data_IF_882028032221
#
_entry.id   IF_882028032221
#
_cell.length_a   1.000
_cell.length_b   1.000
_cell.length_c   1.000
_cell.angle_alpha   90.00
_cell.angle_beta   90.00
_cell.angle_gamma   90.00
#
_symmetry.space_group_name_H-M   'P 1'
#
loop_
_entity.id
_entity.type
_entity.pdbx_description
1 polymer ?
#
# COMPACT_ATOMS: atom_id res chain seq x y z
N UNK A 1 15.16 58.75 -14.52
CA UNK A 1 15.64 57.83 -13.48
C UNK A 1 15.37 56.85 -13.45
N UNK A 2 15.56 55.36 -14.06
CA UNK A 2 15.06 54.32 -14.83
C UNK A 2 15.44 53.31 -13.38
N UNK A 3 14.76 52.83 -12.85
CA UNK A 3 14.80 51.71 -12.14
C UNK A 3 14.95 50.77 -12.76
N UNK A 4 16.08 49.50 -12.51
CA UNK A 4 16.34 48.43 -13.05
C UNK A 4 15.57 46.91 -12.64
N UNK A 5 14.48 47.01 -13.46
CA UNK A 5 14.09 45.21 -12.98
C UNK A 5 13.88 44.46 -14.09
N UNK A 6 15.32 44.09 -14.69
CA UNK A 6 15.43 43.45 -15.22
C UNK A 6 16.26 42.30 -14.68
N UNK A 7 15.60 41.36 -13.84
CA UNK A 7 16.39 40.00 -13.96
C UNK A 7 15.85 39.06 -12.41
N UNK A 8 14.89 38.78 -13.45
CA UNK A 8 13.76 38.27 -12.53
C UNK A 8 13.54 36.12 -13.52
N UNK A 9 14.68 36.03 -13.43
CA UNK A 9 15.21 34.91 -14.48
C UNK A 9 15.44 33.60 -13.93
N UNK A 10 15.47 34.01 -12.57
CA UNK A 10 15.72 32.50 -11.46
C UNK A 10 15.15 32.24 -10.49
N UNK A 11 13.69 32.27 -10.60
CA UNK A 11 12.70 31.57 -9.98
C UNK A 11 11.69 30.78 -10.67
N UNK A 12 11.34 29.73 -10.63
CA UNK A 12 10.44 29.01 -11.11
C UNK A 12 8.77 29.18 -10.56
N UNK A 13 7.93 29.16 -10.95
CA UNK A 13 6.50 30.02 -10.32
C UNK A 13 5.19 28.78 -10.22
N UNK A 14 4.52 28.32 -9.46
CA UNK A 14 3.84 27.32 -9.33
C UNK A 14 2.24 28.25 -9.03
N UNK A 15 1.15 28.15 -9.58
CA UNK A 15 0.09 28.38 -9.57
C UNK A 15 -0.91 26.96 -9.20
N UNK A 16 -1.75 27.48 -7.90
CA UNK A 16 -2.69 26.63 -7.46
C UNK A 16 -3.70 27.53 -6.73
N UNK A 17 -5.06 26.82 -6.79
CA UNK A 17 -6.45 27.20 -6.64
C UNK A 17 -5.97 27.27 -4.71
N UNK A 18 -6.37 28.07 -4.06
CA UNK A 18 -6.90 28.42 -2.46
C UNK A 18 -8.44 27.73 -2.43
N UNK A 19 -8.88 27.59 -1.30
CA UNK A 19 -9.70 27.24 -1.26
C UNK A 19 -10.77 28.00 -1.19
N UNK A 20 -10.71 29.34 -1.06
CA UNK A 20 -11.49 30.59 -1.78
C UNK A 20 -11.69 31.00 -3.20
N UNK A 21 -11.19 30.04 -4.16
CA UNK A 21 -11.75 30.05 -5.65
C UNK A 21 -10.12 30.82 -6.41
N UNK A 22 -9.49 31.63 -5.52
CA UNK A 22 -8.88 32.48 -6.14
C UNK A 22 -7.67 31.91 -6.56
N UNK A 23 -6.67 32.56 -7.73
CA UNK A 23 -5.71 31.81 -8.17
C UNK A 23 -4.50 32.74 -7.39
N UNK A 24 -3.44 32.16 -6.77
CA UNK A 24 -2.73 32.21 -6.19
C UNK A 24 -0.97 31.68 -6.81
N UNK A 25 -0.05 32.66 -7.07
CA UNK A 25 1.09 32.26 -7.62
C UNK A 25 2.07 32.21 -6.44
N UNK A 26 2.59 30.79 -6.53
CA UNK A 26 4.18 30.62 -5.51
C UNK A 26 5.39 30.88 -6.09
N UNK A 27 6.37 31.88 -5.97
CA UNK A 27 7.65 31.90 -6.49
C UNK A 27 8.61 31.27 -5.42
N UNK A 28 9.38 30.17 -6.11
CA UNK A 28 10.27 29.11 -5.22
C UNK A 28 11.61 30.18 -6.32
N UNK A 29 12.74 30.87 -5.36
CA UNK A 29 14.06 31.06 -5.26
C UNK A 29 14.99 29.69 -6.27
N UNK A 30 15.33 29.68 -7.59
CA UNK A 30 15.96 28.80 -8.22
C UNK A 30 17.75 28.28 -7.47
N UNK A 31 17.95 29.64 -6.55
CA UNK A 31 19.17 29.59 -6.00
C UNK A 31 19.18 29.64 -4.98
N UNK A 32 18.88 28.98 -3.58
CA UNK A 32 18.81 28.44 -2.66
C UNK A 32 19.58 27.58 -1.78
N UNK A 33 20.72 27.92 -1.68
CA UNK A 33 21.86 27.06 -0.44
C UNK A 33 21.16 26.27 0.17
N UNK A 34 20.70 25.13 0.33
CA UNK A 34 20.11 24.00 1.26
C UNK A 34 18.85 23.42 1.19
N UNK A 35 18.35 23.25 -0.28
CA UNK A 35 16.88 23.08 -0.10
C UNK A 35 16.99 20.92 -0.47
N UNK A 36 17.46 20.59 0.89
CA UNK A 36 16.62 19.04 1.32
C UNK A 36 16.68 17.75 -0.41
N UNK A 37 18.10 17.50 -0.29
CA UNK A 37 18.19 16.74 -1.36
C UNK A 37 17.38 15.32 -1.57
N UNK A 38 16.47 15.02 -0.52
CA UNK A 38 15.34 14.15 -0.51
C UNK A 38 14.41 14.10 -1.14
N UNK A 39 13.84 15.88 -1.29
CA UNK A 39 12.72 16.41 -2.05
C UNK A 39 13.20 16.13 -3.78
N UNK A 40 14.61 16.42 -4.08
CA UNK A 40 14.78 16.47 -5.35
C UNK A 40 14.59 14.78 -5.66
N UNK A 41 15.46 14.26 -4.91
CA UNK A 41 15.42 12.77 -5.39
C UNK A 41 13.88 12.30 -5.72
N UNK A 42 12.73 12.21 -4.13
CA UNK A 42 11.53 12.04 -4.12
C UNK A 42 10.98 12.88 -5.32
N UNK A 43 11.05 13.92 -5.88
CA UNK A 43 10.71 14.20 -7.39
C UNK A 43 11.08 13.81 -8.50
N UNK A 44 12.43 13.22 -9.01
CA UNK A 44 12.89 12.87 -10.08
C UNK A 44 12.07 11.57 -9.63
N UNK A 45 12.36 10.23 -8.89
CA UNK A 45 11.97 9.33 -8.46
C UNK A 45 10.41 8.97 -8.61
N UNK A 46 9.73 10.13 -8.23
CA UNK A 46 8.03 9.99 -8.49
C UNK A 46 7.93 10.36 -10.52
N UNK A 47 8.59 11.28 -11.14
CA UNK A 47 8.38 11.46 -12.31
C UNK A 47 8.78 10.51 -13.14
N UNK A 48 9.93 9.69 -12.74
CA UNK A 48 10.13 8.27 -13.65
C UNK A 48 9.44 6.89 -13.43
N UNK A 49 8.66 7.20 -12.14
CA UNK A 49 7.13 6.05 -11.76
C UNK A 49 5.93 6.27 -12.38
N UNK A 50 5.72 7.15 -12.65
CA UNK A 50 4.59 7.93 -13.08
C UNK A 50 4.46 7.81 -14.51
N UNK A 51 5.91 8.29 -15.15
CA UNK A 51 5.67 7.93 -16.47
C UNK A 51 6.02 6.68 -17.10
N UNK A 52 6.54 5.09 -16.41
CA UNK A 52 6.38 4.21 -16.46
C UNK A 52 4.96 4.07 -16.56
N UNK A 53 3.74 3.87 -15.79
CA UNK A 53 2.68 4.18 -15.68
C UNK A 53 1.89 4.71 -17.03
N UNK A 54 2.28 5.34 -17.95
CA UNK A 54 2.18 6.48 -19.31
C UNK A 54 1.84 7.70 -18.71
N UNK A 55 2.26 8.50 -18.01
CA UNK A 55 2.19 9.71 -17.64
C UNK A 55 3.60 10.50 -18.65
N UNK A 56 2.48 11.22 -19.41
CA UNK A 56 3.79 11.50 -20.41
C UNK A 56 3.25 13.05 -20.48
N UNK A 57 4.60 14.18 -20.49
CA UNK A 57 4.30 15.46 -20.43
C UNK A 57 4.96 15.27 -21.90
N UNK A 58 3.88 16.69 -22.79
CA UNK A 58 4.39 17.35 -24.41
C UNK A 58 5.41 18.73 -23.81
N UNK A 59 6.10 18.36 -24.69
CA UNK A 59 7.08 19.20 -25.12
C UNK A 59 6.24 20.86 -25.76
N UNK A 60 6.27 21.55 -24.76
CA UNK A 60 6.07 23.21 -24.87
C UNK A 60 6.96 23.99 -25.72
N UNK A 61 8.24 23.75 -24.82
CA UNK A 61 9.66 24.66 -25.48
C UNK A 61 10.75 24.24 -26.40
N UNK A 62 11.03 24.46 -27.40
CA UNK A 62 12.13 23.94 -28.27
C UNK A 62 13.81 24.32 -27.74
N UNK A 63 14.32 23.95 -26.22
CA UNK A 63 15.31 24.42 -26.28
C UNK A 63 16.25 23.47 -26.57
N UNK A 64 17.49 23.16 -26.01
CA UNK A 64 18.29 22.03 -26.52
C UNK A 64 18.21 21.05 -25.99
N UNK A 65 18.08 21.51 -24.30
CA UNK A 65 18.03 20.68 -23.31
C UNK A 65 16.68 20.34 -23.59
N UNK A 66 15.46 20.61 -23.80
CA UNK A 66 14.35 19.97 -24.05
C UNK A 66 14.54 18.87 -25.09
N UNK A 67 15.59 18.51 -26.19
CA UNK A 67 15.59 17.85 -27.11
C UNK A 67 16.16 16.69 -26.70
N UNK A 68 17.33 17.03 -25.61
CA UNK A 68 18.01 16.03 -24.82
C UNK A 68 17.24 15.44 -24.17
N UNK A 69 16.46 15.71 -23.20
CA UNK A 69 15.12 15.36 -22.33
C UNK A 69 14.83 14.12 -22.98
N UNK A 70 13.82 14.75 -24.36
CA UNK A 70 12.85 13.83 -24.62
C UNK A 70 13.70 12.85 -25.46
N UNK A 71 14.88 12.63 -25.67
CA UNK A 71 15.16 11.19 -26.56
C UNK A 71 15.51 10.73 -25.44
N UNK A 72 16.31 10.67 -24.25
CA UNK A 72 16.24 10.23 -22.98
C UNK A 72 15.34 9.64 -22.19
N UNK A 73 13.58 10.32 -22.87
CA UNK A 73 13.15 9.31 -22.19
C UNK A 73 12.28 8.42 -22.95
N UNK A 74 12.57 8.75 -24.41
CA UNK A 74 12.54 7.95 -25.50
C UNK A 74 13.29 6.41 -25.00
N UNK A 75 14.27 6.74 -24.67
CA UNK A 75 15.08 5.53 -24.53
C UNK A 75 14.86 4.47 -23.08
N UNK A 76 14.63 5.70 -22.27
CA UNK A 76 14.08 5.15 -20.83
C UNK A 76 12.65 4.59 -20.93
N UNK A 77 11.94 5.09 -21.45
CA UNK A 77 10.22 4.01 -21.69
C UNK A 77 10.46 2.92 -22.61
N UNK A 78 11.43 2.76 -23.80
CA UNK A 78 11.59 1.87 -24.47
C UNK A 78 12.07 0.18 -23.51
N UNK A 79 13.09 1.07 -22.86
CA UNK A 79 14.25 0.40 -22.07
C UNK A 79 12.85 -0.52 -20.82
N UNK A 80 12.12 0.85 -20.21
CA UNK A 80 11.29 0.38 -18.58
C UNK A 80 9.86 -0.80 -19.45
N UNK A 81 9.11 -0.35 -20.37
CA UNK A 81 7.57 -0.83 -20.75
C UNK A 81 8.41 -2.44 -22.16
N UNK A 82 9.07 -2.04 -22.81
CA UNK A 82 9.26 -3.29 -23.63
C UNK A 82 10.57 -4.26 -22.92
N UNK A 83 11.35 -3.97 -22.40
CA UNK A 83 12.34 -4.80 -21.89
C UNK A 83 12.21 -4.68 -20.61
N UNK A 84 12.08 -4.43 -19.74
CA UNK A 84 11.16 -4.39 -18.64
C UNK A 84 10.31 -5.79 -17.96
N UNK A 85 8.79 -5.49 -18.63
CA UNK A 85 7.89 -5.95 -19.24
C UNK A 85 7.96 -7.62 -19.37
N UNK A 86 8.55 -7.61 -21.20
CA UNK A 86 8.72 -8.86 -21.79
C UNK A 86 9.76 -9.59 -20.70
N UNK A 87 10.47 -9.73 -19.92
CA UNK A 87 11.50 -10.29 -19.03
C UNK A 87 10.29 -10.50 -17.42
N UNK A 88 9.99 -9.31 -16.85
CA UNK A 88 8.95 -9.54 -16.18
C UNK A 88 7.50 -10.44 -16.53
N UNK A 89 7.13 -10.63 -17.49
CA UNK A 89 5.71 -11.72 -18.04
C UNK A 89 7.25 -13.06 -17.95
N UNK A 90 7.90 -12.97 -18.70
CA UNK A 90 8.76 -14.26 -18.64
C UNK A 90 8.76 -14.84 -17.20
N UNK A 91 9.37 -14.06 -16.22
CA UNK A 91 9.80 -14.70 -15.46
C UNK A 91 8.26 -14.56 -14.49
N UNK A 92 7.41 -14.06 -14.57
CA UNK A 92 6.82 -14.60 -13.66
C UNK A 92 5.66 -16.01 -14.49
N UNK A 93 5.51 -16.15 -15.78
CA UNK A 93 5.20 -17.01 -16.30
C UNK A 93 6.09 -18.62 -15.54
N UNK A 94 7.70 -18.27 -15.54
CA UNK A 94 8.06 -19.64 -14.58
C UNK A 94 7.62 -19.71 -13.36
N UNK A 95 7.91 -18.79 -12.55
CA UNK A 95 7.24 -18.63 -10.97
C UNK A 95 5.85 -19.57 -10.90
N UNK A 96 5.62 -19.03 -11.82
CA UNK A 96 3.60 -19.44 -11.46
C UNK A 96 3.14 -21.04 -11.41
N UNK A 97 4.35 -21.50 -12.45
CA UNK A 97 4.70 -22.49 -13.23
C UNK A 97 4.58 -23.37 -11.82
N UNK A 98 5.76 -23.51 -10.99
CA UNK A 98 6.87 -23.80 -9.82
C UNK A 98 5.70 -23.75 -8.82
N UNK A 99 5.17 -22.56 -8.30
CA UNK A 99 4.67 -22.08 -7.42
C UNK A 99 2.94 -22.78 -7.36
N UNK A 100 2.14 -23.33 -9.10
CA UNK A 100 1.16 -23.61 -9.37
C UNK A 100 1.19 -25.46 -7.98
N UNK A 101 2.32 -25.69 -8.74
CA UNK A 101 2.38 -27.35 -8.18
C UNK A 101 2.62 -26.92 -6.45
N UNK A 102 3.66 -26.33 -6.07
CA UNK A 102 3.73 -26.46 -4.95
C UNK A 102 2.62 -26.03 -4.12
N UNK A 103 1.52 -24.87 -4.46
CA UNK A 103 0.71 -24.51 -3.47
C UNK A 103 -0.62 -25.06 -3.50
N UNK A 104 -0.84 -26.13 -4.99
CA UNK A 104 -1.95 -26.60 -4.70
C UNK A 104 -1.57 -28.04 -3.48
N UNK A 105 -0.69 -28.53 -3.17
CA UNK A 105 0.10 -29.37 -1.91
C UNK A 105 -0.54 -28.51 -0.76
N UNK A 106 0.52 -27.49 -0.36
CA UNK A 106 -0.35 -26.43 0.49
C UNK A 106 -1.41 -25.87 0.62
N UNK A 107 -2.24 -25.97 -0.10
CA UNK A 107 -3.43 -25.37 0.03
C UNK A 107 -4.47 -26.52 0.33
N UNK A 108 -4.11 -27.57 0.27
CA UNK A 108 -4.56 -29.08 0.75
C UNK A 108 -4.43 -29.37 2.36
N UNK A 109 -2.54 -29.25 2.28
CA UNK A 109 -2.43 -28.82 3.93
C UNK A 109 -3.36 -27.71 4.86
N UNK A 110 -3.31 -26.47 4.26
CA UNK A 110 -4.13 -25.61 5.40
C UNK A 110 -5.29 -26.10 5.07
N UNK A 111 -6.01 -26.48 3.87
CA UNK A 111 -7.57 -27.20 3.98
C UNK A 111 -7.95 -28.17 5.21
N UNK A 112 -6.55 -29.18 5.20
CA UNK A 112 -7.16 -30.05 6.10
C UNK A 112 -7.21 -29.53 7.60
N UNK A 113 -5.92 -28.91 7.98
CA UNK A 113 -5.75 -28.00 9.22
C UNK A 113 -6.55 -27.35 9.53
N UNK A 114 -7.81 -26.56 8.42
CA UNK A 114 -8.74 -25.82 8.58
C UNK A 114 -9.99 -26.83 8.91
N UNK A 115 -10.34 -27.69 8.43
CA UNK A 115 -11.11 -28.57 8.60
C UNK A 115 -11.05 -29.35 9.78
N UNK A 116 -10.10 -29.90 10.45
CA UNK A 116 -9.21 -30.63 11.46
C UNK A 116 -10.03 -29.51 12.68
N UNK A 117 -9.53 -28.70 12.76
CA UNK A 117 -9.72 -27.20 13.54
C UNK A 117 -11.34 -27.32 13.64
N UNK A 118 -11.95 -27.19 12.82
CA UNK A 118 -13.32 -27.13 12.47
C UNK A 118 -14.36 -28.34 13.66
N UNK A 119 -13.77 -29.76 13.18
CA UNK A 119 -14.43 -30.73 13.58
C UNK A 119 -14.94 -30.95 14.79
N UNK A 120 -14.11 -30.42 16.19
CA UNK A 120 -13.98 -30.26 17.27
C UNK A 120 -14.96 -29.10 17.84
N UNK A 121 -14.72 -28.10 17.33
CA UNK A 121 -15.06 -26.55 17.23
C UNK A 121 -16.64 -26.65 17.51
N UNK A 122 -17.47 -25.66 18.34
CA UNK A 122 -18.82 -25.28 18.07
C UNK A 122 -19.08 -24.53 16.35
N UNK A 123 -19.59 -24.95 15.42
CA UNK A 123 -20.13 -24.32 14.49
C UNK A 123 -20.70 -23.29 13.97
N UNK A 124 -20.44 -22.28 15.09
CA UNK A 124 -21.60 -21.23 15.36
C UNK A 124 -20.36 -20.09 14.99
N UNK A 125 -20.48 -19.20 13.96
CA UNK A 125 -19.19 -17.85 14.15
C UNK A 125 -19.08 -17.01 15.23
N UNK A 126 -17.99 -16.73 15.60
CA UNK A 126 -17.87 -15.82 16.43
C UNK A 126 -18.34 -14.81 17.22
N UNK A 127 -19.46 -14.01 16.49
CA UNK A 127 -20.26 -13.09 16.86
C UNK A 127 -21.61 -14.17 17.91
N UNK A 128 -22.08 -15.20 17.12
CA UNK A 128 -23.35 -15.81 17.69
C UNK A 128 -22.58 -16.73 18.59
N UNK A 129 -21.63 -17.48 18.74
CA UNK A 129 -20.88 -18.28 20.07
C UNK A 129 -20.85 -17.84 21.09
N UNK A 130 -21.06 -16.78 21.28
CA UNK A 130 -21.01 -16.00 22.70
C UNK A 130 -21.76 -16.31 23.80
N UNK A 131 -23.06 -16.39 23.54
CA UNK A 131 -24.25 -16.86 24.01
C UNK A 131 -24.14 -18.17 24.67
N UNK A 132 -23.50 -19.20 23.56
CA UNK A 132 -23.48 -20.65 23.78
C UNK A 132 -22.74 -20.83 25.06
N UNK A 133 -21.41 -20.82 24.47
CA UNK A 133 -20.58 -20.25 25.73
C UNK A 133 -20.41 -20.04 27.19
N UNK A 134 -21.31 -19.10 27.05
CA UNK A 134 -22.05 -18.60 28.17
C UNK A 134 -22.60 -19.27 28.82
N UNK A 135 -23.87 -20.06 28.06
CA UNK A 135 -24.81 -20.73 28.94
C UNK A 135 -24.45 -21.83 29.30
N UNK A 136 -23.23 -22.66 28.61
CA UNK A 136 -22.57 -24.00 29.27
C UNK A 136 -21.91 -23.68 29.98
N UNK A 137 -20.73 -22.27 30.36
CA UNK A 137 -19.75 -22.05 31.19
C UNK A 137 -20.78 -22.25 32.90
N UNK A 138 -22.28 -21.35 32.48
CA UNK A 138 -22.94 -21.04 33.57
C UNK A 138 -24.01 -22.13 34.08
N UNK A 139 -24.21 -23.37 32.94
CA UNK A 139 -24.78 -24.59 33.90
C UNK A 139 -23.68 -25.34 34.29
N UNK A 140 -22.44 -25.27 33.70
CA UNK A 140 -21.60 -26.42 34.74
C UNK A 140 -20.95 -25.31 36.14
N UNK A 141 -21.45 -24.14 36.11
CA UNK A 141 -20.90 -24.08 37.39
C UNK A 141 -21.74 -24.34 38.35
N UNK A 142 -23.47 -23.86 37.94
CA UNK A 142 -24.42 -24.18 38.94
C UNK A 142 -24.55 -25.58 39.84
N UNK A 143 -23.99 -26.48 38.36
CA UNK A 143 -23.90 -28.16 38.44
C UNK A 143 -23.22 -28.75 39.77
N UNK A 144 -21.84 -27.90 39.53
CA UNK A 144 -20.72 -27.82 40.66
C UNK A 144 -20.91 -27.06 41.43
N UNK A 145 -21.46 -26.23 41.56
CA UNK A 145 -22.03 -25.00 43.54
C UNK A 145 -22.93 -26.63 43.74
N UNK A 146 -24.36 -26.92 43.54
CA UNK A 146 -24.63 -27.80 44.21
C UNK A 146 -24.20 -29.01 44.56
N UNK A 147 -23.29 -29.47 43.60
CA UNK A 147 -22.46 -31.04 44.25
C UNK A 147 -21.73 -30.32 45.21
N UNK A 148 -21.14 -29.21 45.65
CA UNK A 148 -20.51 -28.29 46.43
C UNK A 148 -21.67 -28.30 47.95
N UNK A 149 -22.29 -27.46 47.60
CA UNK A 149 -23.52 -27.14 48.55
C UNK A 149 -24.21 -28.75 49.08
N UNK A 150 -24.46 -29.64 48.50
CA UNK A 150 -24.87 -31.07 49.16
C UNK A 150 -24.03 -31.56 49.99
N UNK A 151 -22.27 -31.64 49.45
CA UNK A 151 -21.46 -32.16 50.43
C UNK A 151 -21.41 -31.32 51.54
N UNK A 152 -21.06 -29.98 51.59
CA UNK A 152 -21.39 -28.95 52.88
C UNK A 152 -22.59 -28.98 53.79
N UNK A 153 -23.82 -29.71 53.07
CA UNK A 153 -25.08 -29.34 53.95
C UNK A 153 -25.10 -31.32 54.93
N UNK A 154 -24.59 -32.22 53.72
CA UNK A 154 -24.39 -33.36 54.42
C UNK A 154 -23.46 -33.25 55.21
N UNK A 155 -22.78 -32.60 55.45
CA UNK A 155 -21.45 -33.26 57.18
C UNK A 155 -22.17 -32.55 58.51
N UNK A 156 -23.24 -31.90 58.16
CA UNK A 156 -23.83 -31.29 59.75
C UNK A 156 -24.77 -32.25 60.36
N UNK A 157 -25.21 -33.52 59.93
CA UNK A 157 -26.02 -34.33 60.63
C UNK A 157 -25.38 -35.59 61.31
#
# INVERSE_FOLDING_TARGET
MASWSLLSTDSQVYWYYKSDGSLFNATVPRTGTNLWTWHLLRNVTNYGVWKIFGQVETITDIDAYSYVAFVLDIIFIAIANVLLLNVLVALFNVTIRDVEERSKQVWGYERYLIINEYRDKPSIPPPVGTPYILYRSVRHLYRKLQSFLKRSFGNCQ
#
